data_IF_533307327413
#
_entry.id   IF_533307327413
#
_cell.length_a   1.000
_cell.length_b   1.000
_cell.length_c   1.000
_cell.angle_alpha   90.00
_cell.angle_beta   90.00
_cell.angle_gamma   90.00
#
_symmetry.space_group_name_H-M   'P 1'
#
loop_
_entity.id
_entity.type
_entity.pdbx_description
1 polymer ?
#
# COMPACT_ATOMS: atom_id res chain seq x y z
N UNK A 1 -19.24 0.54 -34.57
CA UNK A 1 -19.29 0.44 -32.94
C UNK A 1 -18.43 0.89 -32.20
N UNK A 2 -17.68 2.05 -31.74
CA UNK A 2 -16.59 2.08 -30.83
C UNK A 2 -16.43 1.88 -29.12
N UNK A 3 -15.85 0.45 -29.24
CA UNK A 3 -15.33 -0.21 -27.97
C UNK A 3 -14.88 1.08 -27.44
N UNK A 4 -15.18 1.57 -26.41
CA UNK A 4 -15.03 2.29 -25.10
C UNK A 4 -14.07 1.29 -24.41
N UNK A 5 -12.78 0.67 -25.08
CA UNK A 5 -12.14 -0.39 -24.27
C UNK A 5 -11.94 0.68 -22.28
N UNK A 6 -12.99 0.31 -21.50
CA UNK A 6 -12.34 0.26 -20.11
C UNK A 6 -10.97 0.33 -19.70
N UNK A 7 -10.24 1.27 -19.29
CA UNK A 7 -9.06 1.48 -18.95
C UNK A 7 -9.18 1.26 -17.26
N UNK A 8 -8.60 -0.26 -17.22
CA UNK A 8 -8.73 -0.84 -15.57
C UNK A 8 -7.71 -0.32 -15.05
N UNK A 9 -7.25 0.42 -13.62
CA UNK A 9 -6.42 0.42 -12.61
C UNK A 9 -6.79 -0.08 -11.65
N UNK A 10 -5.47 -1.00 -10.91
CA UNK A 10 -5.64 -1.84 -9.48
C UNK A 10 -4.26 -1.51 -8.64
N UNK A 11 -4.81 -2.43 -7.47
CA UNK A 11 -3.55 -2.42 -6.83
C UNK A 11 -3.22 -3.37 -6.29
N UNK A 12 -2.48 -4.12 -5.89
CA UNK A 12 -2.23 -5.65 -5.65
C UNK A 12 -0.87 -5.79 -4.21
N UNK A 13 -1.17 -6.46 -3.57
CA UNK A 13 -2.99 -6.86 -2.92
C UNK A 13 -3.62 -5.83 -2.42
N UNK A 14 -4.89 -6.07 -2.58
CA UNK A 14 -6.12 -5.44 -1.96
C UNK A 14 -6.37 -5.17 -0.70
N UNK A 15 -5.49 -6.07 -0.48
CA UNK A 15 -5.28 -6.59 1.36
C UNK A 15 -4.09 -6.88 1.60
N UNK A 16 -3.38 -6.15 2.80
CA UNK A 16 -2.07 -6.73 3.32
C UNK A 16 -2.22 -6.97 4.47
N UNK A 17 -1.11 -7.57 5.23
CA UNK A 17 -1.57 -7.98 6.65
C UNK A 17 0.43 -7.23 7.09
N UNK A 18 0.88 -6.57 8.09
CA UNK A 18 2.05 -6.81 8.74
C UNK A 18 1.62 -6.89 10.00
N UNK A 19 2.71 -8.19 10.66
CA UNK A 19 2.55 -8.41 12.12
C UNK A 19 3.61 -7.59 12.91
N UNK A 20 3.17 -7.20 14.09
CA UNK A 20 4.09 -6.60 14.88
C UNK A 20 4.98 -7.81 16.23
N UNK A 21 4.49 -8.99 15.60
CA UNK A 21 5.85 -9.93 16.46
C UNK A 21 6.75 -9.67 15.75
N UNK A 22 8.09 -9.57 16.04
CA UNK A 22 9.29 -8.95 16.06
C UNK A 22 10.21 -10.21 15.39
N UNK A 23 9.62 -11.23 16.00
CA UNK A 23 10.43 -12.48 15.12
C UNK A 23 9.69 -13.02 14.26
N UNK A 24 8.65 -12.79 13.47
CA UNK A 24 7.80 -13.26 12.70
C UNK A 24 8.23 -12.92 11.69
N UNK A 25 7.88 -14.02 10.20
CA UNK A 25 8.70 -13.06 8.89
C UNK A 25 7.56 -12.18 8.37
N UNK A 26 6.24 -11.76 9.21
CA UNK A 26 5.57 -10.98 8.45
C UNK A 26 5.99 -9.19 8.94
N UNK A 27 6.90 -9.44 9.76
CA UNK A 27 7.71 -8.01 10.11
C UNK A 27 8.72 -7.40 9.38
N UNK A 28 8.24 -7.02 8.24
CA UNK A 28 8.35 -6.34 7.00
C UNK A 28 8.25 -5.32 6.30
N UNK A 29 8.85 -5.40 5.04
CA UNK A 29 8.00 -4.10 4.11
C UNK A 29 7.11 -4.90 3.82
N UNK A 30 6.02 -3.57 3.20
CA UNK A 30 4.60 -4.31 2.55
C UNK A 30 4.99 -3.24 1.07
N UNK A 31 4.88 -4.34 0.37
CA UNK A 31 4.99 -3.78 -1.14
C UNK A 31 3.17 -3.72 -1.81
N UNK A 32 2.82 -3.10 -2.34
CA UNK A 32 1.34 -2.82 -3.16
C UNK A 32 1.91 -2.54 -4.59
N UNK A 33 1.60 -3.28 -5.27
CA UNK A 33 1.94 -3.36 -6.77
C UNK A 33 0.54 -2.07 -7.37
N UNK A 34 0.94 -1.13 -8.00
CA UNK A 34 -0.20 -0.45 -8.79
C UNK A 34 -0.08 -0.73 -10.54
N UNK A 35 -1.68 -1.15 -11.37
CA UNK A 35 -1.24 -1.81 -12.50
C UNK A 35 -2.22 -0.59 -13.34
N UNK A 36 -2.05 -0.49 -14.93
CA UNK A 36 -3.10 -0.28 -15.75
C UNK A 36 -3.34 -1.32 -16.82
N UNK A 37 -4.38 -1.40 -16.93
CA UNK A 37 -4.52 -2.49 -18.28
C UNK A 37 -4.34 -2.17 -19.27
N UNK A 38 -4.29 -0.75 -19.87
CA UNK A 38 -3.54 0.20 -21.18
C UNK A 38 -3.03 1.16 -20.73
N UNK A 39 -1.84 1.72 -21.63
CA UNK A 39 -1.07 3.04 -21.02
C UNK A 39 -0.09 3.11 -19.46
N UNK A 40 0.26 3.71 -19.18
CA UNK A 40 1.23 3.95 -17.86
C UNK A 40 0.31 4.75 -17.18
N UNK A 41 0.73 4.35 -15.71
CA UNK A 41 0.47 5.33 -14.29
C UNK A 41 1.80 6.18 -14.05
N UNK A 42 1.33 6.83 -13.13
CA UNK A 42 2.39 7.37 -12.46
C UNK A 42 1.71 7.83 -10.60
N UNK A 43 2.45 7.29 -10.11
CA UNK A 43 2.19 7.01 -8.76
C UNK A 43 2.08 9.13 -8.40
N UNK A 44 1.49 9.51 -7.57
CA UNK A 44 1.88 10.62 -6.81
C UNK A 44 1.44 10.62 -5.17
N UNK A 45 1.00 11.66 -4.62
CA UNK A 45 0.57 11.00 -3.36
C UNK A 45 0.10 9.99 -3.01
N UNK A 46 0.69 9.86 -1.31
CA UNK A 46 0.35 8.12 -1.08
C UNK A 46 -1.10 8.83 0.58
N UNK A 47 -1.26 8.41 1.21
CA UNK A 47 -2.03 8.93 2.48
C UNK A 47 -2.43 7.35 3.41
N UNK A 48 -2.56 7.87 4.35
CA UNK A 48 -2.72 6.77 5.33
C UNK A 48 -4.26 7.11 5.98
N UNK A 49 -5.02 6.74 5.59
CA UNK A 49 -6.45 7.56 5.80
C UNK A 49 -6.55 9.36 4.80
N UNK A 50 -6.45 10.11 5.77
CA UNK A 50 -6.35 11.69 5.43
C UNK A 50 -4.71 12.14 5.96
N UNK A 51 -4.32 11.16 6.31
CA UNK A 51 -2.83 11.06 6.56
C UNK A 51 -1.74 11.46 5.52
N UNK A 52 -1.22 12.56 5.11
CA UNK A 52 -0.35 12.47 3.96
C UNK A 52 1.14 12.02 4.17
N UNK A 53 1.13 10.38 3.75
CA UNK A 53 3.09 10.07 3.70
C UNK A 53 4.12 10.69 3.38
N UNK A 54 4.81 10.81 3.85
CA UNK A 54 6.14 11.05 3.90
C UNK A 54 7.11 10.26 2.59
N UNK A 55 7.25 10.45 1.82
CA UNK A 55 8.57 9.45 0.53
C UNK A 55 9.60 9.50 1.43
N UNK A 56 10.36 8.43 1.31
CA UNK A 56 11.82 7.79 1.87
C UNK A 56 11.55 7.54 3.51
N UNK A 57 10.67 8.30 4.18
CA UNK A 57 10.51 8.42 5.39
C UNK A 57 9.17 7.18 6.10
N UNK A 58 8.51 6.83 5.35
CA UNK A 58 6.88 5.87 5.18
C UNK A 58 7.27 5.26 3.96
N UNK A 59 7.34 5.62 2.80
CA UNK A 59 7.34 4.79 1.97
C UNK A 59 8.18 4.58 1.30
N UNK A 60 8.85 3.99 0.37
CA UNK A 60 9.52 4.18 -1.47
C UNK A 60 8.51 3.73 -2.71
N UNK A 61 8.73 4.77 -3.75
CA UNK A 61 8.00 3.94 -4.99
C UNK A 61 9.21 3.90 -5.95
N UNK A 62 8.93 2.62 -6.92
CA UNK A 62 9.74 2.65 -8.45
C UNK A 62 9.36 1.73 -9.12
N UNK A 63 8.60 2.41 -9.88
CA UNK A 63 8.45 1.38 -11.13
C UNK A 63 6.38 0.91 -11.17
N UNK A 64 5.85 1.86 -10.53
CA UNK A 64 4.53 1.57 -9.72
C UNK A 64 4.15 0.45 -8.45
N UNK A 65 5.20 0.35 -8.17
CA UNK A 65 5.42 -0.73 -6.90
C UNK A 65 5.49 0.46 -5.58
N UNK A 66 4.76 0.80 -4.41
CA UNK A 66 4.82 0.86 -3.65
C UNK A 66 5.21 0.31 -2.42
N UNK A 67 6.26 0.77 -1.67
CA UNK A 67 6.58 -0.21 -0.85
C UNK A 67 6.77 0.93 0.39
N UNK A 68 5.99 0.70 1.24
CA UNK A 68 5.78 1.06 2.83
C UNK A 68 6.63 0.24 3.80
N UNK A 69 7.18 1.33 4.61
CA UNK A 69 8.67 0.82 4.91
C UNK A 69 8.05 0.15 6.66
N UNK A 70 8.79 -0.83 6.65
CA UNK A 70 8.35 -1.69 8.26
C UNK A 70 8.68 -0.64 9.11
N UNK A 71 9.23 0.17 9.15
CA UNK A 71 10.14 1.28 10.26
C UNK A 71 9.05 2.08 10.13
N UNK A 72 7.90 2.08 9.36
CA UNK A 72 6.54 3.36 9.53
C UNK A 72 5.42 2.31 10.41
N UNK A 73 5.47 1.08 9.84
CA UNK A 73 4.79 0.25 10.14
C UNK A 73 4.39 -0.11 11.42
N UNK A 74 6.13 -0.34 11.84
CA UNK A 74 5.85 -0.84 13.43
C UNK A 74 5.45 0.60 14.22
N UNK A 75 4.90 1.55 13.71
CA UNK A 75 4.64 2.57 14.33
C UNK A 75 3.34 2.71 14.81
N UNK A 76 2.10 1.93 13.98
CA UNK A 76 0.97 1.74 13.86
C UNK A 76 0.31 0.78 15.13
N UNK A 77 -0.76 1.20 15.35
CA UNK A 77 -1.59 0.31 16.62
C UNK A 77 -1.98 -0.46 15.88
N UNK A 78 -2.47 -1.76 16.44
CA UNK A 78 -3.27 -2.82 15.65
C UNK A 78 -4.62 -2.42 14.88
N UNK A 79 -4.70 -2.50 14.02
CA UNK A 79 -5.78 -1.85 13.26
C UNK A 79 -6.05 -2.32 11.49
N UNK A 80 -7.15 -2.00 11.24
CA UNK A 80 -7.37 -1.79 9.61
C UNK A 80 -6.66 -0.47 9.05
N UNK A 81 -5.96 -0.11 8.25
CA UNK A 81 -5.28 1.18 7.65
C UNK A 81 -5.54 1.00 6.11
N UNK A 82 -6.65 1.92 5.55
CA UNK A 82 -6.89 2.37 4.27
C UNK A 82 -5.65 3.43 3.42
N UNK A 83 -5.11 2.66 3.40
CA UNK A 83 -3.70 3.22 2.50
C UNK A 83 -4.39 3.82 1.18
N UNK A 84 -4.59 5.07 0.38
CA UNK A 84 -5.04 5.51 -0.57
C UNK A 84 -3.87 6.30 -1.74
N UNK A 85 -3.61 5.97 -2.85
CA UNK A 85 -2.26 5.70 -3.66
C UNK A 85 -3.21 6.65 -4.77
N UNK A 86 -2.58 8.19 -4.93
CA UNK A 86 -2.71 9.23 -6.27
C UNK A 86 -2.16 8.76 -7.01
N UNK A 87 -3.09 8.71 -8.47
CA UNK A 87 -2.12 8.20 -9.61
C UNK A 87 -2.43 9.15 -11.24
N UNK A 88 -2.05 9.30 -12.14
CA UNK A 88 -2.30 9.86 -13.16
C UNK A 88 -3.53 9.45 -13.76
N UNK A 89 -4.00 8.07 -13.71
CA UNK A 89 -5.58 7.09 -13.93
C UNK A 89 -6.59 7.16 -12.94
N UNK A 90 -6.38 7.95 -11.95
CA UNK A 90 -7.39 7.89 -10.82
C UNK A 90 -6.74 7.28 -9.60
N UNK A 91 -7.46 7.17 -8.60
CA UNK A 91 -7.11 6.85 -7.21
C UNK A 91 -7.03 5.35 -7.11
N UNK A 92 -6.40 4.74 -6.15
CA UNK A 92 -6.89 3.15 -5.75
C UNK A 92 -6.41 3.11 -4.04
N UNK A 93 -6.94 2.25 -3.63
CA UNK A 93 -6.87 2.02 -2.36
C UNK A 93 -6.44 0.61 -2.14
N UNK A 94 -5.64 0.48 -1.09
CA UNK A 94 -5.45 -0.86 -0.32
C UNK A 94 -5.49 -1.40 1.54
N UNK A 95 -6.18 -1.97 1.57
CA UNK A 95 -6.32 -2.24 2.99
C UNK A 95 -4.77 -2.63 3.67
N UNK A 96 -4.05 -2.11 4.94
CA UNK A 96 -3.30 -2.92 5.25
C UNK A 96 -3.25 -3.09 6.60
N UNK A 97 -3.36 -4.59 7.03
CA UNK A 97 -3.76 -5.12 8.46
C UNK A 97 -2.60 -4.76 9.22
N UNK A 98 -2.85 -4.00 10.35
CA UNK A 98 -1.59 -4.13 11.61
C UNK A 98 -2.23 -5.51 12.23
N UNK A 99 -1.70 -6.53 12.91
CA UNK A 99 -1.96 -7.32 13.68
C UNK A 99 -1.07 -7.48 14.77
N UNK A 100 -1.24 -8.01 15.94
CA UNK A 100 0.29 -8.53 16.46
C UNK A 100 -0.26 -10.27 17.09
N UNK A 101 0.77 -10.80 16.58
CA UNK A 101 0.63 -12.47 17.19
C UNK A 101 1.68 -13.09 17.99
N UNK A 102 2.32 -11.57 18.72
CA UNK A 102 3.41 -11.90 19.80
C UNK A 102 2.37 -13.22 20.63
N UNK A 103 3.27 -13.96 21.00
CA UNK A 103 2.72 -14.88 22.03
C UNK A 103 3.04 -14.62 23.55
N UNK A 104 1.84 -13.86 24.12
CA UNK A 104 2.49 -13.75 25.56
C UNK A 104 2.94 -15.03 26.33
N UNK A 105 4.30 -14.88 26.78
CA UNK A 105 4.74 -15.96 28.28
C UNK A 105 4.07 -16.05 29.39
#
# INVERSE_FOLDING_TARGET
MRINKKILLTVSPETATFDLNTDGDSYADVVLTVAVSNGTVTIGDIYNGETKLTKVAHYTETGGKVTLLKAYLETLTEADYTIKIETSQGNVTAIVKVVDTTEEV
#
